data_IF_605052294785
#
_entry.id   IF_605052294785
#
_cell.length_a   1.000
_cell.length_b   1.000
_cell.length_c   1.000
_cell.angle_alpha   90.00
_cell.angle_beta   90.00
_cell.angle_gamma   90.00
#
_symmetry.space_group_name_H-M   'P 1'
#
loop_
_entity.id
_entity.type
_entity.pdbx_description
1 polymer ?
#
# COMPACT_ATOMS: atom_id res chain seq x y z
N UNK A 1 -17.73 -4.19 16.68
CA UNK A 1 -17.78 -4.42 16.95
C UNK A 1 -17.51 -5.24 16.74
N UNK A 2 -17.44 -4.91 16.47
CA UNK A 2 -17.04 -5.56 16.21
C UNK A 2 -16.60 -5.78 15.92
N UNK A 3 -16.06 -5.89 16.12
CA UNK A 3 -15.78 -6.27 16.05
C UNK A 3 -15.22 -6.98 15.38
N UNK A 4 -14.73 -6.51 14.88
CA UNK A 4 -13.91 -7.16 15.09
C UNK A 4 -14.01 -7.36 14.84
N UNK A 5 -14.03 -7.14 14.36
CA UNK A 5 -14.09 -7.96 14.01
C UNK A 5 -13.71 -8.64 14.05
N UNK A 6 -12.65 -7.73 13.85
CA UNK A 6 -13.05 -8.86 14.26
C UNK A 6 -12.71 -8.77 13.87
N UNK A 7 -12.64 -8.34 13.39
CA UNK A 7 -13.17 -9.34 13.05
C UNK A 7 -12.97 -9.85 12.89
N UNK A 8 -12.98 -9.36 12.42
CA UNK A 8 -13.77 -10.09 12.57
C UNK A 8 -13.64 -10.44 12.67
N UNK A 9 -13.69 -9.76 12.07
CA UNK A 9 -13.84 -10.46 11.98
C UNK A 9 -14.63 -10.12 12.07
N UNK A 10 -14.50 -10.46 11.99
CA UNK A 10 -14.87 -10.84 12.06
C UNK A 10 -15.46 -11.12 11.73
N UNK A 11 -15.50 -10.85 11.67
CA UNK A 11 -16.10 -11.14 11.22
C UNK A 11 -16.83 -11.53 11.67
N UNK A 12 -16.55 -11.40 11.72
CA UNK A 12 -16.91 -11.52 11.40
C UNK A 12 -17.82 -11.86 11.58
N UNK A 13 -17.15 -11.70 11.38
CA UNK A 13 -17.88 -12.49 11.28
C UNK A 13 -18.69 -12.32 11.64
N UNK A 14 -18.21 -12.21 11.00
CA UNK A 14 -19.02 -12.88 10.93
C UNK A 14 -19.54 -13.14 11.48
N UNK A 15 -19.64 -13.49 10.61
CA UNK A 15 -20.18 -13.58 10.76
C UNK A 15 -20.52 -14.35 10.39
N UNK A 16 -20.67 -13.97 10.30
CA UNK A 16 -21.12 -14.49 9.73
C UNK A 16 -21.39 -14.68 9.88
N UNK A 17 -22.04 -14.56 9.39
CA UNK A 17 -21.98 -15.73 9.34
C UNK A 17 -22.47 -15.66 8.81
N UNK A 18 -22.37 -15.92 8.53
CA UNK A 18 -23.28 -16.79 7.91
C UNK A 18 -23.05 -16.74 7.67
N UNK A 19 -23.25 -16.67 7.81
CA UNK A 19 -23.92 -17.38 7.49
C UNK A 19 -23.91 -17.69 6.58
N UNK A 20 -24.23 -17.20 6.82
CA UNK A 20 -24.21 -17.55 6.11
C UNK A 20 -23.77 -17.70 5.27
N UNK A 21 -23.69 -17.30 5.11
CA UNK A 21 -23.77 -17.52 4.60
C UNK A 21 -22.98 -17.80 3.98
N UNK A 22 -23.09 -17.58 4.21
CA UNK A 22 -22.29 -17.49 3.64
C UNK A 22 -22.10 -17.24 2.84
N UNK A 23 -22.28 -17.36 2.72
CA UNK A 23 -21.70 -17.11 1.60
C UNK A 23 -21.36 -17.31 1.52
N UNK A 24 -20.92 -17.71 1.25
CA UNK A 24 -20.50 -17.59 1.03
C UNK A 24 -19.71 -17.70 0.48
N UNK A 25 -19.58 -17.81 0.10
CA UNK A 25 -19.16 -17.51 -0.35
C UNK A 25 -18.71 -17.73 -1.05
N UNK A 26 -18.52 -17.60 -0.08
CA UNK A 26 -17.78 -17.54 -0.96
C UNK A 26 -17.80 -17.08 -1.77
N UNK A 27 -17.18 -17.45 -1.70
CA UNK A 27 -16.65 -17.61 -2.00
C UNK A 27 -16.15 -17.47 -3.17
N UNK A 28 -16.17 -17.17 -3.42
CA UNK A 28 -16.54 -17.24 -4.04
C UNK A 28 -15.63 -17.64 -4.91
N UNK A 29 -14.73 -17.76 -4.72
CA UNK A 29 -14.45 -18.06 -5.53
C UNK A 29 -14.96 -19.27 -5.66
N UNK A 30 -15.26 -19.71 -5.59
CA UNK A 30 -15.56 -20.90 -5.85
C UNK A 30 -16.29 -20.73 -7.58
N UNK A 31 -17.14 -20.54 -7.62
CA UNK A 31 -17.64 -19.74 -9.14
C UNK A 31 -16.55 -19.32 -10.29
N UNK A 32 -15.28 -19.60 -9.82
CA UNK A 32 -14.35 -18.92 -10.91
C UNK A 32 -14.08 -17.52 -10.71
N UNK A 33 -15.27 -17.04 -10.10
CA UNK A 33 -15.15 -15.29 -9.48
C UNK A 33 -13.71 -14.75 -8.85
N UNK A 34 -13.28 -14.11 -9.97
CA UNK A 34 -12.00 -13.93 -9.37
C UNK A 34 -12.17 -12.11 -8.69
N UNK A 35 -11.61 -12.32 -7.30
CA UNK A 35 -11.62 -10.93 -6.50
C UNK A 35 -10.72 -10.37 -6.54
N UNK A 36 -11.12 -8.87 -7.75
CA UNK A 36 -10.20 -7.99 -7.64
C UNK A 36 -10.19 -6.87 -7.07
N UNK A 37 -8.66 -6.60 -5.97
CA UNK A 37 -9.10 -5.45 -4.95
C UNK A 37 -9.09 -4.51 -5.75
N UNK A 38 -9.37 -3.21 -5.02
CA UNK A 38 -9.37 -1.81 -5.79
C UNK A 38 -8.66 -1.18 -6.11
N UNK A 39 -7.73 -1.64 -5.85
CA UNK A 39 -6.48 -0.54 -6.14
C UNK A 39 -6.38 -1.20 -7.47
N UNK A 40 -6.02 -2.51 -7.81
CA UNK A 40 -6.09 -3.25 -8.82
C UNK A 40 -7.46 -2.91 -10.18
N UNK A 41 -8.60 -2.37 -9.44
CA UNK A 41 -9.68 -2.23 -10.42
C UNK A 41 -9.86 -0.53 -10.72
N UNK A 42 -9.30 0.38 -9.79
CA UNK A 42 -9.00 1.67 -9.98
C UNK A 42 -7.82 2.31 -9.98
N UNK A 43 -6.76 1.52 -10.59
CA UNK A 43 -5.53 2.00 -10.48
C UNK A 43 -5.27 3.75 -10.91
N UNK A 44 -6.08 4.40 -11.98
CA UNK A 44 -6.06 5.60 -11.68
C UNK A 44 -5.89 6.49 -10.30
N UNK A 45 -7.49 6.17 -10.04
CA UNK A 45 -7.75 6.63 -8.66
C UNK A 45 -7.28 6.15 -7.13
N UNK A 46 -5.97 5.06 -7.37
CA UNK A 46 -5.27 4.99 -6.36
C UNK A 46 -3.54 5.74 -6.88
N UNK A 47 -3.29 5.98 -8.33
CA UNK A 47 -2.55 6.10 -7.95
C UNK A 47 -2.43 8.17 -7.39
N UNK A 48 -3.66 8.50 -7.85
CA UNK A 48 -4.11 9.95 -7.75
C UNK A 48 -3.82 9.94 -6.11
N UNK A 49 -4.48 8.88 -5.53
CA UNK A 49 -4.74 9.24 -3.98
C UNK A 49 -3.11 9.15 -3.35
N UNK A 50 -1.75 8.24 -4.06
CA UNK A 50 -0.89 8.47 -3.59
C UNK A 50 -0.10 9.37 -3.82
N UNK A 51 -0.07 10.01 -5.15
CA UNK A 51 0.25 11.32 -5.43
C UNK A 51 -0.08 12.66 -3.94
N UNK A 52 -1.37 12.58 -3.86
CA UNK A 52 -2.00 13.43 -2.77
C UNK A 52 -1.14 13.14 -1.54
N UNK A 53 -1.05 11.96 -1.35
CA UNK A 53 -0.17 11.49 -0.05
C UNK A 53 1.26 12.03 -0.25
N UNK A 54 1.65 12.05 -1.23
CA UNK A 54 3.20 12.31 -1.69
C UNK A 54 3.64 14.30 -1.74
N UNK A 55 2.21 14.59 -2.29
CA UNK A 55 2.27 16.27 -1.80
C UNK A 55 2.17 16.83 -0.55
N UNK A 56 1.71 16.41 0.15
CA UNK A 56 1.32 16.23 1.93
C UNK A 56 2.88 16.34 2.70
N UNK A 57 3.63 15.52 2.16
CA UNK A 57 4.89 15.02 2.62
C UNK A 57 6.29 15.84 2.19
N UNK A 58 6.02 16.86 1.27
CA UNK A 58 7.32 17.63 1.16
C UNK A 58 7.53 18.60 2.17
N UNK A 59 8.45 19.06 2.09
CA UNK A 59 9.92 18.90 1.25
C UNK A 59 10.65 17.06 1.63
N UNK A 60 10.07 16.50 2.44
CA UNK A 60 10.82 15.28 2.69
C UNK A 60 10.59 14.36 1.57
N UNK A 61 9.59 13.66 1.09
CA UNK A 61 9.61 12.94 -0.05
C UNK A 61 9.21 14.09 -1.36
N UNK A 62 9.66 13.90 -2.14
CA UNK A 62 9.92 14.33 -3.47
C UNK A 62 9.51 13.31 -4.42
N UNK A 63 8.97 11.96 -4.65
CA UNK A 63 7.94 11.29 -4.93
C UNK A 63 7.80 10.07 -4.46
N UNK A 64 6.23 9.05 -4.58
CA UNK A 64 5.98 8.00 -4.28
C UNK A 64 5.86 7.27 -5.59
N UNK A 65 6.41 6.19 -5.44
CA UNK A 65 6.20 5.16 -6.80
C UNK A 65 5.33 4.00 -6.52
N UNK A 66 4.49 3.80 -6.53
CA UNK A 66 3.48 2.32 -6.24
C UNK A 66 3.30 1.24 -7.11
N UNK A 67 3.82 0.43 -6.64
CA UNK A 67 3.71 -1.06 -7.48
C UNK A 67 2.76 -2.01 -6.90
N UNK A 68 2.05 -1.95 -7.76
CA UNK A 68 1.12 -3.42 -7.37
C UNK A 68 1.49 -5.00 -7.78
N UNK A 69 1.17 -5.31 -7.22
CA UNK A 69 1.65 -6.90 -7.14
C UNK A 69 0.98 -7.85 -5.94
N UNK A 70 1.82 -9.47 -5.97
CA UNK A 70 1.28 -9.88 -4.75
C UNK A 70 2.36 -9.85 -3.45
N UNK A 71 2.37 -10.15 -2.72
CA UNK A 71 3.83 -10.27 -2.08
C UNK A 71 4.19 -12.23 -1.73
N UNK A 72 5.09 -12.39 -1.07
CA UNK A 72 5.05 -13.68 -1.06
C UNK A 72 4.13 -14.96 -0.83
N UNK A 73 3.66 -14.20 -0.01
CA UNK A 73 2.35 -15.42 0.30
C UNK A 73 1.57 -15.25 -0.69
N UNK A 74 1.36 -14.51 -1.71
CA UNK A 74 0.31 -14.47 -2.72
C UNK A 74 -0.92 -13.32 -2.93
N UNK A 75 -0.43 -12.78 -0.98
CA UNK A 75 -1.80 -11.45 -0.74
C UNK A 75 -1.54 -10.49 -1.55
N UNK A 76 -2.40 -9.94 -2.22
CA UNK A 76 -2.95 -8.56 -3.27
C UNK A 76 -1.99 -7.77 -2.25
N UNK A 77 -1.12 -6.47 -2.65
CA UNK A 77 -0.05 -5.95 -2.33
C UNK A 77 0.30 -4.29 -3.26
N UNK A 78 0.79 -3.77 -2.48
CA UNK A 78 1.56 -2.35 -3.51
C UNK A 78 2.85 -1.87 -2.44
N UNK A 79 3.22 -2.10 -3.31
CA UNK A 79 5.45 -1.72 -3.09
C UNK A 79 4.91 -0.57 -3.82
N UNK A 80 5.32 0.35 -2.12
CA UNK A 80 5.79 2.02 -1.86
C UNK A 80 7.45 1.92 -2.51
N UNK A 81 8.06 2.71 -3.30
CA UNK A 81 9.49 2.89 -3.58
C UNK A 81 9.00 4.62 -3.23
N UNK A 82 9.80 5.17 -1.92
CA UNK A 82 9.36 6.58 -1.69
C UNK A 82 10.68 6.78 -1.94
N UNK A 83 10.64 7.95 -2.70
CA UNK A 83 12.13 8.93 -3.20
C UNK A 83 12.32 10.12 -2.04
N UNK A 84 13.34 10.03 -1.52
CA UNK A 84 13.45 10.99 0.22
C UNK A 84 14.19 12.43 -0.68
N UNK A 85 14.04 13.44 -0.06
CA UNK A 85 15.21 14.71 -0.23
C UNK A 85 16.64 14.22 0.04
N UNK A 86 17.70 14.34 -0.40
CA UNK A 86 18.85 14.32 0.20
C UNK A 86 19.10 14.56 1.81
N UNK A 87 18.14 15.84 1.90
CA UNK A 87 18.39 16.07 2.85
C UNK A 87 17.88 15.51 4.10
N UNK A 88 16.60 14.90 3.85
CA UNK A 88 15.97 13.50 4.41
C UNK A 88 16.57 12.54 4.25
N UNK A 89 17.35 12.15 3.62
CA UNK A 89 18.45 11.04 3.89
C UNK A 89 19.05 10.63 4.62
N UNK A 90 19.59 12.21 5.46
CA UNK A 90 20.91 12.10 6.30
C UNK A 90 20.45 10.41 7.65
N UNK A 91 21.74 9.77 7.54
CA UNK A 91 21.76 8.81 8.12
C UNK A 91 21.49 8.96 9.96
N UNK A 92 21.79 9.90 10.37
CA UNK A 92 21.63 10.08 11.83
C UNK A 92 20.03 10.51 11.36
N UNK A 93 18.90 10.86 10.59
CA UNK A 93 17.63 11.00 10.60
C UNK A 93 16.97 9.83 9.91
N UNK A 94 17.72 9.17 9.43
CA UNK A 94 16.89 7.86 8.48
C UNK A 94 15.80 7.23 8.67
N UNK A 95 16.05 6.57 10.04
CA UNK A 95 15.41 5.98 11.07
C UNK A 95 13.68 6.40 11.10
N UNK A 96 13.85 7.55 11.74
CA UNK A 96 12.58 8.53 12.14
C UNK A 96 12.51 8.77 11.16
N UNK A 97 12.19 9.47 9.79
CA UNK A 97 11.58 9.86 9.05
C UNK A 97 11.36 8.96 8.39
N UNK A 98 11.90 7.64 8.02
CA UNK A 98 10.95 6.49 7.42
C UNK A 98 9.87 6.11 7.66
N UNK A 99 10.10 5.62 9.65
CA UNK A 99 8.65 5.90 10.01
C UNK A 99 7.96 6.95 10.05
N UNK A 100 7.67 7.83 10.26
CA UNK A 100 6.89 9.01 10.12
C UNK A 100 6.47 9.04 8.69
N UNK A 101 7.18 8.86 7.95
CA UNK A 101 6.41 8.54 6.78
C UNK A 101 5.67 7.22 6.03
N UNK A 102 5.85 6.37 6.74
CA UNK A 102 5.71 5.11 6.37
C UNK A 102 4.01 5.38 7.28
N UNK A 103 4.05 5.71 8.35
CA UNK A 103 3.23 6.05 9.05
C UNK A 103 1.92 6.87 8.38
N UNK A 104 2.58 8.22 7.92
CA UNK A 104 1.59 9.16 7.13
C UNK A 104 1.11 8.03 5.61
N UNK A 105 1.80 7.83 5.22
CA UNK A 105 1.20 7.50 3.48
C UNK A 105 0.03 6.50 4.17
N UNK A 106 0.54 5.11 5.34
CA UNK A 106 -1.29 4.35 5.43
C UNK A 106 -2.18 5.20 5.87
N UNK A 107 -1.60 6.32 7.33
CA UNK A 107 -2.89 6.98 7.31
C UNK A 107 -3.46 7.53 5.93
N UNK A 108 -2.57 8.48 4.99
CA UNK A 108 -3.74 9.22 4.08
C UNK A 108 -4.47 7.98 3.23
N UNK A 109 -3.50 7.01 3.04
CA UNK A 109 -3.99 6.46 1.67
C UNK A 109 -4.84 5.54 2.10
N UNK A 110 -4.92 4.53 3.29
CA UNK A 110 -5.45 3.48 3.66
C UNK A 110 -5.42 2.53 2.90
N UNK A 111 -4.21 1.45 2.20
CA UNK A 111 -4.06 0.69 1.64
C UNK A 111 -4.91 -0.53 1.63
N UNK A 112 -4.99 -1.14 3.08
CA UNK A 112 -5.48 -2.38 2.77
C UNK A 112 -6.88 -1.82 3.19
N UNK A 113 -7.49 -0.80 3.82
CA UNK A 113 -8.90 -0.84 4.47
C UNK A 113 -9.68 -0.12 3.19
N UNK A 114 -9.05 0.89 2.40
CA UNK A 114 -9.88 1.04 0.99
C UNK A 114 -9.57 0.56 0.50
N UNK A 115 -8.14 0.18 -0.24
CA UNK A 115 -8.22 -0.11 -1.47
C UNK A 115 -7.50 -1.91 -1.77
N UNK A 116 -7.48 -2.76 -0.39
CA UNK A 116 -7.66 -4.22 -0.73
C UNK A 116 -6.51 -4.23 -0.70
N UNK A 117 -5.03 -3.87 -0.40
CA UNK A 117 -3.51 -4.43 -0.75
C UNK A 117 -3.16 -3.92 0.47
N UNK A 118 -2.16 -4.97 0.96
CA UNK A 118 -0.62 -4.71 1.88
C UNK A 118 -0.28 -4.08 1.39
N UNK A 119 0.33 -3.01 2.31
CA UNK A 119 1.72 -1.93 1.92
C UNK A 119 3.09 -2.55 2.76
N UNK A 120 3.70 -1.82 1.28
CA UNK A 120 5.35 -2.43 1.82
C UNK A 120 6.25 -1.22 1.38
N UNK A 121 7.18 -0.82 2.11
CA UNK A 121 7.90 0.11 1.75
C UNK A 121 8.77 -0.09 2.08
N UNK A 122 9.83 0.82 0.72
CA UNK A 122 11.18 0.69 0.08
C UNK A 122 11.69 2.39 0.18
N UNK A 123 12.76 2.56 0.72
CA UNK A 123 13.09 4.18 0.68
C UNK A 123 14.49 4.07 -0.21
N UNK A 124 14.18 5.18 -0.62
CA UNK A 124 15.85 5.86 -1.79
C UNK A 124 15.79 7.42 -2.03
N UNK A 125 16.78 7.74 -1.78
CA UNK A 125 17.46 9.37 -1.91
C UNK A 125 17.03 9.45 -3.39
N UNK A 126 17.10 10.79 -3.48
CA UNK A 126 16.87 11.93 -4.37
C UNK A 126 18.26 11.74 -5.87
N UNK A 127 19.24 11.08 -4.91
CA UNK A 127 20.61 11.12 -5.58
C UNK A 127 20.62 9.61 -5.90
N UNK A 128 19.83 8.48 -5.02
CA UNK A 128 20.33 7.31 -5.50
C UNK A 128 18.95 6.81 -6.84
N UNK A 129 18.13 7.70 -6.73
CA UNK A 129 17.53 7.30 -7.91
C UNK A 129 17.71 8.21 -9.00
N UNK A 130 18.25 9.15 -8.84
CA UNK A 130 18.93 9.58 -10.17
C UNK A 130 19.64 8.98 -11.11
N UNK A 131 20.91 8.45 -10.35
CA UNK A 131 21.37 7.38 -10.85
C UNK A 131 21.06 6.44 -11.29
N UNK A 132 19.88 5.60 -10.91
CA UNK A 132 19.53 4.05 -11.80
C UNK A 132 18.37 5.08 -12.72
N UNK A 133 18.53 6.01 -12.84
CA UNK A 133 17.90 6.92 -14.31
C UNK A 133 18.98 6.66 -14.99
N UNK A 134 19.85 7.04 -14.67
CA UNK A 134 21.24 7.70 -15.76
C UNK A 134 21.26 6.12 -17.03
N UNK A 135 21.81 6.32 -18.11
CA UNK A 135 21.80 5.55 -19.16
C UNK A 135 23.22 4.92 -18.83
N UNK A 136 23.13 3.55 -19.08
CA UNK A 136 24.39 2.86 -18.91
C UNK A 136 24.86 3.13 -20.22
N UNK A 137 26.46 3.78 -19.88
CA UNK A 137 27.45 3.53 -21.12
C UNK A 137 28.16 2.12 -20.84
N UNK A 138 28.26 2.19 -22.48
CA UNK A 138 28.93 0.21 -22.02
C UNK A 138 30.15 0.47 -23.03
#
# INVERSE_FOLDING_TARGET
MPQLPLRVRARRKSGSRESSQLPPAAHPRDNGAVYLPTAFAQQARFQAAVARAAQRLTPHVVGIIPTLGNDWSGEPAVFFMVILADAASRRDQLLNITNQVSQAIVQQVQPLEQWGVLPYFNFRSQSEQAKLNQPTLV
#
